data_IF_746743882272
#
_entry.id   IF_746743882272
#
_cell.length_a   1.000
_cell.length_b   1.000
_cell.length_c   1.000
_cell.angle_alpha   90.00
_cell.angle_beta   90.00
_cell.angle_gamma   90.00
#
_symmetry.space_group_name_H-M   'P 1'
#
loop_
_entity.id
_entity.type
_entity.pdbx_description
1 polymer ?
#
# COMPACT_ATOMS: atom_id res chain seq x y z
N UNK A 1 -15.32 -32.93 -52.82
CA UNK A 1 -15.19 -33.74 -53.21
C UNK A 1 -14.37 -34.31 -54.92
N UNK A 2 -13.52 -34.46 -54.98
CA UNK A 2 -13.20 -34.52 -56.37
C UNK A 2 -13.57 -35.98 -56.40
N UNK A 3 -14.72 -36.58 -57.02
CA UNK A 3 -14.62 -38.02 -57.32
C UNK A 3 -13.62 -38.40 -59.07
N UNK A 4 -13.21 -39.72 -58.61
CA UNK A 4 -12.27 -40.32 -59.77
C UNK A 4 -13.32 -41.18 -60.70
N UNK A 5 -13.36 -40.64 -61.55
CA UNK A 5 -14.28 -41.08 -62.97
C UNK A 5 -13.94 -42.35 -63.79
N UNK A 6 -12.19 -42.66 -63.15
CA UNK A 6 -11.29 -43.55 -64.54
C UNK A 6 -10.46 -44.29 -63.37
N UNK A 7 -10.03 -45.64 -63.72
CA UNK A 7 -8.90 -46.17 -63.21
C UNK A 7 -7.63 -45.60 -62.80
N UNK A 8 -7.17 -45.26 -61.44
CA UNK A 8 -5.73 -44.11 -62.25
C UNK A 8 -5.39 -44.38 -60.20
N UNK A 9 -4.01 -43.73 -60.18
CA UNK A 9 -3.71 -43.51 -58.67
C UNK A 9 -4.14 -42.54 -58.28
N UNK A 10 -4.66 -41.83 -57.19
CA UNK A 10 -4.86 -40.60 -56.24
C UNK A 10 -3.63 -40.75 -55.29
N UNK A 11 -2.67 -39.55 -55.63
CA UNK A 11 -1.98 -39.35 -54.43
C UNK A 11 -2.45 -38.27 -53.79
N UNK A 12 -3.19 -38.86 -52.74
CA UNK A 12 -2.78 -37.04 -51.76
C UNK A 12 -1.27 -37.49 -50.67
N UNK A 13 -1.09 -36.02 -50.91
CA UNK A 13 -0.24 -35.54 -49.56
C UNK A 13 -0.45 -35.55 -48.46
N UNK A 14 -0.25 -35.71 -47.52
CA UNK A 14 -0.80 -35.46 -46.56
C UNK A 14 0.44 -34.74 -45.29
N UNK A 15 0.69 -33.99 -45.52
CA UNK A 15 1.55 -32.80 -44.43
C UNK A 15 1.44 -33.99 -43.16
N UNK A 16 2.38 -34.87 -42.81
CA UNK A 16 2.39 -35.25 -41.52
C UNK A 16 3.27 -34.54 -40.22
N UNK A 17 3.71 -32.96 -40.62
CA UNK A 17 4.61 -32.46 -40.26
C UNK A 17 3.71 -31.62 -38.79
N UNK A 18 4.09 -32.94 -37.82
CA UNK A 18 3.67 -32.42 -36.71
C UNK A 18 4.31 -31.18 -36.10
N UNK A 19 3.57 -30.22 -36.31
CA UNK A 19 4.10 -28.52 -35.73
C UNK A 19 3.73 -29.43 -34.27
N UNK A 20 4.51 -29.52 -33.48
CA UNK A 20 4.46 -29.45 -32.23
C UNK A 20 5.00 -27.75 -31.98
N UNK A 21 3.47 -27.52 -31.50
CA UNK A 21 3.90 -25.71 -30.78
C UNK A 21 4.65 -25.87 -30.06
N UNK A 22 6.15 -25.21 -30.18
CA UNK A 22 7.06 -25.48 -29.03
C UNK A 22 6.05 -24.27 -28.29
N UNK A 23 5.18 -24.67 -27.50
CA UNK A 23 4.46 -23.70 -26.18
C UNK A 23 6.22 -23.70 -25.39
N UNK A 24 6.73 -23.07 -25.78
CA UNK A 24 8.11 -21.85 -25.41
C UNK A 24 7.58 -21.53 -23.77
N UNK A 25 6.92 -22.49 -22.63
CA UNK A 25 6.66 -21.79 -21.12
C UNK A 25 8.07 -21.21 -20.84
N UNK A 26 8.26 -20.02 -21.08
CA UNK A 26 9.18 -19.79 -20.64
C UNK A 26 9.10 -19.29 -19.46
N UNK A 27 9.63 -19.97 -18.14
CA UNK A 27 9.78 -19.94 -17.15
C UNK A 27 10.72 -19.19 -16.19
N UNK A 28 10.59 -18.37 -15.82
CA UNK A 28 12.02 -17.36 -15.62
C UNK A 28 11.64 -17.63 -14.09
N UNK A 29 12.67 -17.01 -13.13
CA UNK A 29 13.23 -17.51 -11.19
C UNK A 29 13.93 -16.06 -11.14
N UNK A 30 14.23 -15.11 -10.42
CA UNK A 30 14.69 -14.33 -9.73
C UNK A 30 14.33 -14.26 -8.27
N UNK A 31 15.63 -14.07 -7.70
CA UNK A 31 15.91 -13.47 -6.13
C UNK A 31 16.03 -11.65 -6.00
N UNK A 32 14.96 -11.33 -5.45
CA UNK A 32 15.22 -9.64 -5.92
C UNK A 32 15.62 -8.91 -3.76
N UNK A 33 15.78 -7.95 -4.27
CA UNK A 33 15.88 -6.81 -2.88
C UNK A 33 14.11 -5.81 -2.91
N UNK A 34 13.50 -6.26 -1.80
CA UNK A 34 12.64 -4.89 -1.81
C UNK A 34 12.57 -4.47 -0.72
N UNK A 35 11.73 -3.43 -0.67
CA UNK A 35 11.26 -2.77 0.45
C UNK A 35 9.99 -3.02 1.20
N UNK A 36 8.97 -4.33 0.38
CA UNK A 36 8.26 -4.99 1.04
C UNK A 36 7.94 -6.07 0.27
N UNK A 37 6.79 -6.87 0.79
CA UNK A 37 6.40 -8.34 0.20
C UNK A 37 6.66 -9.53 0.71
N UNK A 38 6.53 -10.57 0.31
CA UNK A 38 6.27 -11.91 1.82
C UNK A 38 7.83 -12.50 1.45
N UNK A 39 8.34 -12.84 2.72
CA UNK A 39 9.81 -13.86 2.99
C UNK A 39 9.77 -15.11 2.87
N UNK A 40 10.48 -15.68 2.15
CA UNK A 40 10.93 -17.01 2.17
C UNK A 40 9.50 -17.85 2.04
N UNK A 41 9.04 -17.54 0.76
CA UNK A 41 7.63 -17.40 -0.17
C UNK A 41 8.36 -17.03 -1.86
N UNK A 42 7.51 -18.10 -2.42
CA UNK A 42 8.37 -18.45 -4.33
C UNK A 42 6.73 -17.77 -4.57
N UNK A 43 7.21 -16.44 -4.45
CA UNK A 43 5.40 -15.77 -5.58
C UNK A 43 5.33 -15.61 -7.29
N UNK A 44 4.21 -15.96 -7.45
CA UNK A 44 4.48 -16.14 -8.90
C UNK A 44 4.08 -14.95 -9.34
N UNK A 45 4.65 -14.02 -10.57
CA UNK A 45 4.09 -12.68 -10.68
C UNK A 45 3.97 -13.13 -12.73
N UNK A 46 2.98 -12.34 -12.92
CA UNK A 46 2.23 -12.03 -14.28
C UNK A 46 2.55 -11.12 -15.13
N UNK A 47 2.61 -9.72 -13.96
CA UNK A 47 3.33 -8.81 -15.02
C UNK A 47 4.02 -7.40 -14.11
N UNK A 48 4.58 -6.85 -14.94
CA UNK A 48 4.86 -5.60 -13.72
C UNK A 48 4.23 -4.66 -12.99
N UNK A 49 2.95 -4.10 -13.55
CA UNK A 49 2.16 -3.69 -12.16
C UNK A 49 2.01 -5.19 -10.70
N UNK A 50 1.62 -6.14 -10.93
CA UNK A 50 1.96 -7.27 -9.84
C UNK A 50 3.45 -7.56 -9.29
N UNK A 51 4.45 -7.13 -9.74
CA UNK A 51 5.55 -7.05 -9.46
C UNK A 51 5.62 -5.58 -8.42
N UNK A 52 5.12 -4.81 -8.59
CA UNK A 52 4.97 -3.01 -7.88
C UNK A 52 3.98 -3.57 -6.94
N UNK A 53 3.09 -3.92 -7.01
CA UNK A 53 1.91 -4.32 -5.95
C UNK A 53 2.52 -5.08 -4.87
N UNK A 54 3.19 -6.44 -5.17
CA UNK A 54 3.50 -7.29 -4.30
C UNK A 54 4.97 -6.63 -3.61
N UNK A 55 5.81 -6.20 -4.72
CA UNK A 55 7.16 -5.85 -3.67
C UNK A 55 7.57 -4.50 -4.09
N UNK A 56 6.90 -3.65 -3.89
CA UNK A 56 7.14 -2.28 -4.06
C UNK A 56 7.41 -1.72 -5.41
N UNK A 57 8.10 -0.38 -5.76
CA UNK A 57 8.68 0.24 -6.71
C UNK A 57 9.96 0.19 -6.66
N UNK A 58 10.96 0.47 -7.71
CA UNK A 58 12.11 0.35 -7.89
C UNK A 58 12.76 1.35 -6.74
N UNK A 59 14.08 1.57 -6.25
CA UNK A 59 14.56 2.32 -5.73
C UNK A 59 16.11 1.90 -5.92
N UNK A 60 16.54 2.99 -5.31
CA UNK A 60 18.80 3.18 -5.48
C UNK A 60 18.98 2.04 -5.11
N UNK A 61 18.41 1.06 -4.10
CA UNK A 61 18.91 -0.07 -3.72
C UNK A 61 18.60 -1.93 -4.46
N UNK A 62 17.52 -1.41 -5.27
CA UNK A 62 16.61 -2.41 -5.97
C UNK A 62 16.50 -2.01 -7.17
N UNK A 63 17.04 -1.47 -8.07
CA UNK A 63 16.44 -1.48 -9.12
C UNK A 63 16.72 -2.18 -10.85
N UNK A 64 18.09 -2.36 -9.89
CA UNK A 64 18.95 -3.45 -11.20
C UNK A 64 18.03 -5.02 -10.76
N UNK A 65 17.07 -5.56 -9.79
CA UNK A 65 16.58 -6.70 -9.80
C UNK A 65 15.68 -6.44 -10.28
N UNK A 66 14.91 -5.42 -10.02
CA UNK A 66 13.05 -4.66 -10.26
C UNK A 66 13.28 -4.70 -12.08
N UNK A 67 14.57 -4.23 -12.21
CA UNK A 67 14.23 -3.86 -13.89
C UNK A 67 14.27 -5.03 -15.06
N UNK A 68 15.16 -5.94 -14.28
CA UNK A 68 15.70 -7.22 -15.09
C UNK A 68 14.78 -8.05 -14.49
N UNK A 69 13.65 -8.16 -13.97
CA UNK A 69 12.25 -8.81 -13.43
C UNK A 69 11.46 -7.94 -14.52
N UNK A 70 11.08 -6.58 -14.97
CA UNK A 70 10.28 -6.25 -15.68
C UNK A 70 10.82 -6.43 -17.00
N UNK A 71 11.86 -6.54 -17.66
CA UNK A 71 12.51 -7.07 -18.34
C UNK A 71 12.37 -7.78 -19.48
N UNK A 72 11.73 -9.03 -18.18
CA UNK A 72 11.45 -10.22 -18.36
C UNK A 72 10.02 -10.66 -19.06
N UNK A 73 9.09 -10.23 -18.06
CA UNK A 73 7.98 -9.81 -17.91
C UNK A 73 7.96 -8.89 -19.55
N UNK A 74 8.21 -8.24 -20.04
CA UNK A 74 7.47 -7.74 -21.12
C UNK A 74 7.54 -8.91 -22.29
N UNK A 75 8.13 -10.18 -22.26
CA UNK A 75 8.25 -11.19 -23.36
C UNK A 75 7.60 -12.43 -22.39
N UNK A 76 7.66 -12.42 -21.54
CA UNK A 76 6.88 -13.66 -20.56
C UNK A 76 6.16 -13.15 -19.22
N UNK A 77 4.68 -14.34 -18.75
CA UNK A 77 4.03 -14.28 -17.86
C UNK A 77 3.99 -15.04 -17.05
N UNK A 78 5.22 -15.77 -16.72
CA UNK A 78 5.12 -16.36 -15.54
C UNK A 78 6.90 -15.93 -14.88
N UNK A 79 6.95 -15.73 -13.85
CA UNK A 79 8.07 -15.05 -13.12
C UNK A 79 7.96 -15.64 -12.04
N UNK A 80 8.50 -16.82 -11.41
CA UNK A 80 8.97 -16.75 -9.56
C UNK A 80 10.23 -15.54 -9.30
N UNK A 81 9.26 -15.33 -8.12
CA UNK A 81 10.16 -14.02 -7.50
C UNK A 81 10.39 -14.75 -6.06
N UNK A 82 11.89 -14.97 -5.54
CA UNK A 82 11.52 -14.32 -4.19
C UNK A 82 12.48 -13.51 -3.83
N UNK A 83 11.65 -13.42 -2.53
CA UNK A 83 12.56 -11.72 -1.45
C UNK A 83 13.69 -12.10 -1.20
N UNK A 84 15.17 -11.96 -0.87
CA UNK A 84 15.75 -11.73 -0.67
C UNK A 84 16.17 -10.78 0.66
N UNK A 85 16.66 -11.46 1.55
CA UNK A 85 16.19 -10.53 3.30
C UNK A 85 17.66 -10.69 4.20
N UNK A 86 17.74 -9.40 5.16
CA UNK A 86 18.99 -10.01 5.87
C UNK A 86 18.10 -10.06 7.38
N UNK A 87 18.78 -10.05 8.35
CA UNK A 87 18.44 -10.93 9.76
C UNK A 87 17.79 -9.34 10.30
N UNK A 88 17.84 -8.12 10.17
CA UNK A 88 17.18 -7.29 10.57
C UNK A 88 15.74 -6.79 9.91
N UNK A 89 15.47 -7.64 8.70
CA UNK A 89 14.23 -7.30 8.55
C UNK A 89 13.07 -7.64 9.70
N UNK A 90 12.20 -6.57 9.74
CA UNK A 90 11.22 -6.51 10.83
C UNK A 90 9.99 -5.83 10.28
N UNK A 91 8.59 -5.72 10.54
CA UNK A 91 7.13 -5.77 10.19
C UNK A 91 7.08 -4.53 11.02
N UNK A 92 6.36 -3.24 10.95
CA UNK A 92 6.18 -2.31 11.32
C UNK A 92 5.24 -2.23 12.08
N UNK A 93 5.54 -2.04 13.56
CA UNK A 93 4.05 -2.11 14.44
C UNK A 93 4.11 -1.14 15.48
N UNK A 94 2.74 -0.84 15.81
CA UNK A 94 2.19 0.51 16.92
C UNK A 94 2.87 0.00 18.21
N UNK A 95 3.59 -0.64 18.48
CA UNK A 95 4.44 -0.76 19.75
C UNK A 95 5.19 -1.77 20.02
N UNK A 96 6.00 -1.76 21.32
CA UNK A 96 6.53 -3.42 21.76
C UNK A 96 8.11 -2.98 20.53
N UNK A 97 8.11 -4.46 21.12
CA UNK A 97 9.25 -5.04 20.40
C UNK A 97 9.43 -5.55 18.41
N UNK A 98 10.49 -5.57 18.35
CA UNK A 98 10.57 -5.68 16.65
C UNK A 98 9.60 -7.35 16.50
N UNK A 99 9.20 -7.58 15.36
CA UNK A 99 8.47 -8.45 14.97
C UNK A 99 8.71 -8.85 13.48
N UNK A 100 8.82 -10.46 12.69
CA UNK A 100 8.95 -10.30 11.91
C UNK A 100 8.04 -11.25 11.60
N UNK A 101 6.77 -11.10 10.87
CA UNK A 101 5.92 -12.26 10.02
C UNK A 101 6.32 -11.97 8.55
N UNK A 102 7.02 -13.12 8.46
CA UNK A 102 7.01 -13.71 6.59
C UNK A 102 6.51 -13.07 5.92
N UNK A 103 5.36 -14.45 5.76
CA UNK A 103 4.30 -14.31 5.38
C UNK A 103 3.25 -14.73 5.85
N UNK A 104 2.19 -14.79 5.06
CA UNK A 104 0.49 -15.66 5.49
C UNK A 104 0.56 -16.93 5.79
N UNK A 105 1.09 -17.77 5.36
CA UNK A 105 1.89 -19.03 6.71
C UNK A 105 2.13 -18.76 7.84
N UNK A 106 3.51 -18.57 8.10
CA UNK A 106 4.24 -17.58 9.21
C UNK A 106 3.39 -17.24 10.45
N UNK A 107 2.09 -15.98 9.59
CA UNK A 107 1.17 -15.03 10.17
C UNK A 107 -0.22 -16.11 11.02
N UNK A 108 -0.22 -17.33 10.10
CA UNK A 108 -1.37 -18.12 10.40
C UNK A 108 -0.83 -19.00 11.26
N UNK A 109 0.16 -19.28 11.24
CA UNK A 109 0.43 -20.72 12.36
C UNK A 109 1.25 -19.90 13.63
N UNK A 110 1.43 -18.73 13.69
CA UNK A 110 2.50 -17.91 14.68
C UNK A 110 1.70 -16.92 15.33
N UNK A 111 0.96 -16.33 14.66
CA UNK A 111 0.75 -15.14 15.00
C UNK A 111 -1.05 -14.80 14.96
N UNK A 112 -1.60 -15.30 14.08
CA UNK A 112 -3.18 -15.52 14.00
C UNK A 112 -4.15 -14.88 15.52
N UNK A 113 -3.40 -15.93 16.76
CA UNK A 113 -4.04 -15.64 18.08
C UNK A 113 -4.27 -14.08 18.78
N UNK A 114 -2.89 -13.24 17.90
CA UNK A 114 -2.93 -11.87 18.39
C UNK A 114 -1.51 -12.07 19.63
N UNK A 115 -0.72 -13.08 19.51
CA UNK A 115 -0.27 -13.25 20.79
C UNK A 115 1.35 -12.37 20.75
N UNK A 116 1.46 -11.60 19.93
CA UNK A 116 2.15 -11.02 19.64
C UNK A 116 2.42 -9.48 20.52
N UNK A 117 3.11 -9.62 21.13
CA UNK A 117 3.42 -7.92 22.09
C UNK A 117 3.91 -6.63 21.11
N UNK A 118 3.31 -6.60 20.22
CA UNK A 118 3.65 -5.26 19.45
C UNK A 118 2.97 -4.11 19.11
N UNK A 119 1.48 -4.01 20.35
CA UNK A 119 0.72 -3.43 19.61
C UNK A 119 -0.07 -3.44 18.81
N UNK A 120 -1.97 -2.99 18.77
CA UNK A 120 -3.05 -3.62 18.47
C UNK A 120 -2.68 -3.78 16.61
N UNK A 121 -1.65 -2.70 15.82
CA UNK A 121 -1.42 -2.98 14.28
C UNK A 121 0.06 -3.42 14.48
N UNK A 122 0.20 -4.09 12.92
CA UNK A 122 1.14 -4.84 12.39
C UNK A 122 1.41 -4.34 10.71
N UNK A 123 2.43 -4.33 10.25
CA UNK A 123 2.96 -4.13 8.69
C UNK A 123 2.76 -5.60 8.34
N UNK A 124 1.86 -5.84 7.10
CA UNK A 124 1.54 -6.86 7.15
C UNK A 124 3.06 -7.77 6.23
N UNK A 125 4.09 -7.17 5.87
CA UNK A 125 5.00 -7.65 5.62
C UNK A 125 6.41 -6.93 6.19
N UNK A 126 7.43 -7.45 6.16
CA UNK A 126 8.53 -6.67 6.89
C UNK A 126 9.27 -5.50 6.08
N UNK A 127 9.84 -4.65 6.21
CA UNK A 127 10.65 -3.91 5.11
C UNK A 127 10.23 -2.00 5.61
N UNK A 128 11.03 -1.51 5.27
CA UNK A 128 10.85 0.01 5.20
C UNK A 128 9.38 0.50 4.65
N UNK A 129 8.81 0.12 3.92
CA UNK A 129 7.92 0.88 3.58
C UNK A 129 6.72 0.26 4.13
N UNK A 130 6.09 -0.72 5.27
CA UNK A 130 5.49 -0.25 6.48
C UNK A 130 5.54 0.71 7.38
N UNK A 131 6.84 2.07 7.33
CA UNK A 131 6.96 2.63 8.09
C UNK A 131 6.06 3.95 7.47
N UNK A 132 5.60 4.18 6.63
CA UNK A 132 4.91 4.82 5.97
C UNK A 132 3.00 5.20 6.32
N UNK A 133 3.11 3.82 6.79
CA UNK A 133 1.10 3.54 6.93
C UNK A 133 0.86 3.79 8.07
N UNK A 134 -0.27 5.01 8.12
CA UNK A 134 -1.12 5.33 9.19
C UNK A 134 -2.49 4.45 9.08
N UNK A 135 -2.74 4.32 10.51
CA UNK A 135 -4.03 3.67 10.65
C UNK A 135 -4.94 4.63 11.55
N UNK A 136 -5.64 4.63 11.16
CA UNK A 136 -6.77 5.90 12.05
C UNK A 136 -7.96 5.16 11.76
N UNK A 137 -8.45 4.99 13.26
CA UNK A 137 -9.88 4.34 13.78
C UNK A 137 -10.53 5.16 14.24
N UNK A 138 -11.73 5.44 13.80
CA UNK A 138 -12.84 5.85 14.46
C UNK A 138 -14.21 5.33 14.73
N UNK A 139 -13.73 4.42 16.24
CA UNK A 139 -14.79 3.57 17.05
C UNK A 139 -16.26 4.46 17.11
N UNK A 140 -16.15 5.59 17.03
CA UNK A 140 -17.94 6.27 16.78
C UNK A 140 -17.62 7.49 16.56
N UNK A 141 -19.11 8.27 16.18
CA UNK A 141 -19.14 9.71 15.51
C UNK A 141 -18.57 10.52 16.68
N UNK A 142 -18.63 10.33 18.16
CA UNK A 142 -18.39 11.56 19.35
C UNK A 142 -16.72 10.98 19.13
N UNK A 143 -16.04 10.36 19.28
CA UNK A 143 -14.65 10.65 18.89
C UNK A 143 -14.19 11.57 18.41
N UNK A 144 -15.03 12.23 17.35
CA UNK A 144 -14.61 13.41 16.36
C UNK A 144 -15.62 14.76 17.32
N UNK A 145 -15.71 14.56 18.70
CA UNK A 145 -16.18 15.92 19.03
C UNK A 145 -14.54 16.10 19.81
N UNK A 146 -13.91 17.13 19.09
CA UNK A 146 -13.21 18.22 19.79
C UNK A 146 -13.78 18.84 21.31
N UNK A 147 -13.33 18.39 22.24
CA UNK A 147 -13.73 19.06 23.91
C UNK A 147 -13.10 20.18 23.85
N UNK A 148 -12.07 20.66 23.06
CA UNK A 148 -10.99 21.47 23.28
C UNK A 148 -12.26 22.97 22.91
N UNK A 149 -12.47 23.28 24.56
CA UNK A 149 -13.40 24.70 24.46
C UNK A 149 -12.79 25.91 25.53
N UNK A 150 -12.86 26.86 24.57
CA UNK A 150 -12.58 28.10 24.90
C UNK A 150 -12.96 29.33 24.93
N UNK A 151 -12.85 30.52 25.40
CA UNK A 151 -13.77 31.61 25.07
C UNK A 151 -12.70 32.31 24.37
N UNK A 152 -13.43 33.08 23.50
CA UNK A 152 -12.65 34.23 22.79
C UNK A 152 -12.35 35.73 24.10
N UNK A 153 -10.73 35.92 23.95
CA UNK A 153 -10.14 36.69 24.97
C UNK A 153 -10.39 38.54 24.39
N UNK A 154 -10.58 38.67 22.64
CA UNK A 154 -10.95 39.55 22.16
C UNK A 154 -12.90 40.05 22.57
N UNK A 155 -12.79 41.46 23.27
CA UNK A 155 -13.99 42.03 23.58
C UNK A 155 -15.52 41.93 22.58
N UNK A 156 -14.61 41.90 21.07
CA UNK A 156 -15.88 41.70 20.09
C UNK A 156 -15.36 41.21 18.96
N UNK A 157 -16.41 40.16 18.53
CA UNK A 157 -15.52 39.62 16.98
C UNK A 157 -16.90 40.13 15.78
N UNK A 158 -15.99 41.13 14.98
CA UNK A 158 -16.98 41.80 14.04
C UNK A 158 -16.91 40.45 12.66
N UNK A 159 -18.25 40.87 12.04
CA UNK A 159 -18.02 40.17 10.22
C UNK A 159 -17.04 40.97 9.60
N UNK A 160 -16.47 39.57 9.06
CA UNK A 160 -15.23 39.56 8.28
C UNK A 160 -13.61 39.79 9.05
N UNK A 161 -13.52 39.57 10.17
CA UNK A 161 -12.49 38.98 11.16
C UNK A 161 -12.08 37.77 10.46
N UNK A 162 -10.97 37.82 10.24
CA UNK A 162 -10.04 36.37 10.13
C UNK A 162 -9.14 35.99 10.88
N UNK A 163 -9.17 36.14 12.13
CA UNK A 163 -8.23 36.68 12.98
C UNK A 163 -9.04 36.61 14.77
N UNK A 164 -8.58 35.63 15.74
CA UNK A 164 -8.91 36.20 16.94
C UNK A 164 -8.03 35.70 17.92
N UNK A 165 -8.11 36.45 19.70
CA UNK A 165 -7.40 35.80 20.30
C UNK A 165 -7.99 35.16 21.13
N UNK A 166 -7.99 33.57 21.66
CA UNK A 166 -8.38 32.98 22.28
C UNK A 166 -8.18 33.00 23.78
N UNK A 167 -8.64 32.43 25.30
CA UNK A 167 -8.03 32.47 26.07
C UNK A 167 -6.72 31.49 26.69
N UNK A 168 -7.22 30.44 25.71
CA UNK A 168 -6.35 28.96 25.23
C UNK A 168 -6.26 28.55 24.09
N UNK A 169 -5.07 28.79 23.36
CA UNK A 169 -5.31 27.95 22.38
C UNK A 169 -4.79 26.42 22.20
N UNK A 170 -4.25 26.15 23.52
CA UNK A 170 -3.85 24.80 24.03
C UNK A 170 -4.81 23.91 23.34
N UNK A 171 -5.08 22.69 22.01
CA UNK A 171 -6.24 21.85 21.48
C UNK A 171 -6.49 21.86 20.02
N UNK A 172 -6.00 23.32 20.02
CA UNK A 172 -5.72 24.01 18.27
C UNK A 172 -5.03 23.51 17.82
N UNK A 173 -5.36 23.31 16.32
CA UNK A 173 -3.96 22.74 15.54
C UNK A 173 -4.62 23.69 13.95
N UNK A 174 -3.58 23.72 12.90
CA UNK A 174 -3.68 24.37 12.00
C UNK A 174 -4.47 22.60 11.02
N UNK A 175 -5.48 23.49 10.35
CA UNK A 175 -6.52 22.72 10.12
C UNK A 175 -7.74 22.37 10.72
N UNK A 176 -8.07 22.47 11.88
CA UNK A 176 -9.33 22.05 12.64
C UNK A 176 -10.39 22.88 12.59
N UNK A 177 -11.42 22.06 12.34
CA UNK A 177 -12.85 22.92 12.20
C UNK A 177 -13.30 23.52 13.63
N UNK A 178 -13.56 24.72 13.56
CA UNK A 178 -13.94 25.59 14.71
C UNK A 178 -15.27 25.84 14.52
N UNK A 179 -16.25 25.91 15.82
CA UNK A 179 -17.33 26.70 15.44
C UNK A 179 -17.97 28.00 16.85
N UNK A 180 -18.16 28.82 16.84
CA UNK A 180 -18.00 29.77 17.48
C UNK A 180 -19.06 29.92 18.38
N UNK A 181 -20.14 28.71 18.34
CA UNK A 181 -21.36 28.06 19.44
C UNK A 181 -22.79 29.06 19.15
N UNK A 182 -22.36 30.20 18.29
CA UNK A 182 -23.24 31.17 18.15
C UNK A 182 -24.35 30.43 16.99
N UNK A 183 -25.46 31.52 16.28
CA UNK A 183 -26.62 31.07 15.36
C UNK A 183 -26.42 30.38 14.39
N UNK A 184 -26.72 29.57 14.00
CA UNK A 184 -26.71 28.93 12.30
C UNK A 184 -25.01 27.60 12.43
N UNK A 185 -24.51 27.27 13.25
CA UNK A 185 -23.27 26.36 13.03
C UNK A 185 -22.42 26.93 12.02
N UNK A 186 -22.21 28.06 11.58
CA UNK A 186 -20.75 28.30 10.99
C UNK A 186 -19.77 27.76 10.93
N UNK A 187 -19.49 27.07 10.17
CA UNK A 187 -17.84 26.13 10.49
C UNK A 187 -16.51 27.10 9.81
N UNK A 188 -15.60 27.15 10.55
CA UNK A 188 -14.44 28.36 9.78
C UNK A 188 -12.97 27.11 10.09
N UNK A 189 -12.40 26.76 9.17
CA UNK A 189 -11.20 26.43 9.26
C UNK A 189 -9.90 27.27 9.79
N UNK A 190 -9.22 26.46 10.80
CA UNK A 190 -8.05 27.16 10.95
C UNK A 190 -6.87 27.33 10.37
N UNK A 191 -6.06 28.37 9.98
CA UNK A 191 -5.59 28.64 9.35
C UNK A 191 -4.05 28.26 9.93
N UNK A 192 -3.85 29.64 10.86
CA UNK A 192 -2.68 28.85 12.02
C UNK A 192 -3.02 29.27 13.03
N UNK A 193 -2.47 28.78 14.12
CA UNK A 193 -2.08 29.28 15.67
C UNK A 193 -0.66 29.06 16.22
N UNK A 194 -0.47 30.58 17.13
CA UNK A 194 0.22 31.16 17.89
C UNK A 194 -0.27 31.56 18.98
N UNK A 195 0.44 30.77 19.95
CA UNK A 195 -0.19 30.64 21.14
C UNK A 195 -1.50 30.87 21.65
N UNK A 196 -2.45 32.00 21.49
CA UNK A 196 -3.44 32.36 22.15
C UNK A 196 -3.94 32.61 21.01
N UNK A 197 -3.45 33.14 19.44
CA UNK A 197 -3.82 33.52 18.52
C UNK A 197 -4.25 32.53 17.32
N UNK A 198 -5.56 33.13 17.12
CA UNK A 198 -5.65 31.99 15.72
C UNK A 198 -6.38 32.80 14.43
N UNK A 199 -5.44 32.23 13.67
CA UNK A 199 -6.42 32.73 11.79
C UNK A 199 -7.14 31.79 11.41
N UNK A 200 -8.66 32.02 10.57
CA UNK A 200 -9.48 30.85 10.21
C UNK A 200 -9.91 31.96 9.15
N UNK A 201 -10.76 31.06 7.99
CA UNK A 201 -11.56 31.03 6.87
C UNK A 201 -12.49 29.99 6.83
#
# INVERSE_FOLDING_TARGET
>A
MAFQVSPGVLVKEKDLTNVIPAVATSIGAIGIQSTKGPVDEVVSITSEKDLVDTFGKPDSNNFEYFFTAASFLAYSNSLKVVRATNTGLLNATAGGSGLLIKNTTDYQDNYSDGSASVGEWAARTGGSWGNNLKVSLCPSSTVYEETAKTTVSDGSIAVGDTGLTLASGTGFSVGDIINFGEDGGYEYRVLTVSGADITFV
#
